data_IF_202027171584
#
_entry.id   IF_202027171584
#
_cell.length_a   1.000
_cell.length_b   1.000
_cell.length_c   1.000
_cell.angle_alpha   90.00
_cell.angle_beta   90.00
_cell.angle_gamma   90.00
#
_symmetry.space_group_name_H-M   'P 1'
#
loop_
_entity.id
_entity.type
_entity.pdbx_description
1 polymer ?
#
# COMPACT_ATOMS: atom_id res chain seq x y z
N UNK A 1 -21.25 10.90 3.74
CA UNK A 1 -20.22 9.70 4.09
C UNK A 1 -21.04 8.42 3.83
N UNK A 2 -22.48 8.33 2.51
CA UNK A 2 -22.79 6.89 2.88
C UNK A 2 -22.09 6.42 1.53
N UNK A 3 -21.76 7.24 0.27
CA UNK A 3 -20.97 6.42 -0.74
C UNK A 3 -19.68 5.93 -0.66
N UNK A 4 -19.16 5.98 0.31
CA UNK A 4 -17.58 5.27 0.84
C UNK A 4 -18.28 3.87 1.13
N UNK A 5 -19.27 3.93 2.24
CA UNK A 5 -19.74 2.92 2.69
C UNK A 5 -20.31 1.83 1.65
N UNK A 6 -20.77 2.57 0.85
CA UNK A 6 -21.92 1.52 -0.52
C UNK A 6 -20.81 0.83 -1.59
N UNK A 7 -19.74 1.65 -1.53
CA UNK A 7 -18.46 1.35 -2.75
C UNK A 7 -17.49 0.33 -2.18
N UNK A 8 -17.30 -0.11 -0.48
CA UNK A 8 -16.39 -0.73 0.46
C UNK A 8 -16.47 -2.29 -0.16
N UNK A 9 -17.95 -2.60 0.01
CA UNK A 9 -18.20 -4.19 -0.67
C UNK A 9 -17.72 -4.34 -2.16
N UNK A 10 -18.51 -3.61 -3.06
CA UNK A 10 -17.89 -3.89 -4.55
C UNK A 10 -16.42 -3.71 -4.86
N UNK A 11 -15.66 -2.83 -3.84
CA UNK A 11 -14.31 -2.31 -4.28
C UNK A 11 -13.55 -3.17 -3.50
N UNK A 12 -14.32 -4.67 -2.55
CA UNK A 12 -13.20 -5.43 -1.77
C UNK A 12 -13.84 -6.79 -3.28
N UNK A 13 -15.09 -6.61 -3.54
CA UNK A 13 -15.51 -7.61 -4.54
C UNK A 13 -14.67 -8.24 -5.77
N UNK A 14 -14.02 -6.25 -6.28
CA UNK A 14 -13.15 -6.20 -7.19
C UNK A 14 -11.70 -6.44 -7.25
N UNK A 15 -11.32 -6.61 -5.97
CA UNK A 15 -10.05 -6.80 -5.40
C UNK A 15 -10.48 -8.27 -5.34
N UNK A 16 -11.06 -8.98 -5.02
CA UNK A 16 -11.08 -10.95 -5.00
C UNK A 16 -11.23 -11.20 -6.47
N UNK A 17 -12.06 -10.83 -7.35
CA UNK A 17 -12.08 -10.91 -8.67
C UNK A 17 -10.70 -11.05 -9.46
N UNK A 18 -10.06 -9.32 -8.96
CA UNK A 18 -8.66 -9.38 -9.50
C UNK A 18 -7.38 -10.47 -9.26
N UNK A 19 -7.90 -10.96 -8.13
CA UNK A 19 -6.97 -12.31 -8.13
C UNK A 19 -7.08 -13.68 -8.35
N UNK A 20 -8.75 -13.72 -8.97
CA UNK A 20 -9.30 -14.90 -9.41
C UNK A 20 -8.82 -15.48 -10.86
N UNK A 21 -8.99 -13.68 -11.40
CA UNK A 21 -8.50 -13.54 -12.88
C UNK A 21 -6.65 -14.30 -12.88
N UNK A 22 -6.20 -13.45 -11.62
CA UNK A 22 -5.05 -13.78 -12.19
C UNK A 22 -4.86 -15.10 -12.19
N UNK A 23 -5.29 -16.08 -10.97
CA UNK A 23 -4.86 -17.18 -10.81
C UNK A 23 -5.81 -18.28 -11.71
N UNK A 24 -6.63 -17.80 -12.69
CA UNK A 24 -7.49 -18.53 -13.63
C UNK A 24 -6.29 -18.48 -15.02
N UNK A 25 -5.83 -17.03 -15.25
CA UNK A 25 -5.03 -17.17 -16.38
C UNK A 25 -3.78 -17.68 -16.45
N UNK A 26 -3.19 -17.77 -15.17
CA UNK A 26 -2.15 -18.53 -14.88
C UNK A 26 -1.74 -19.64 -14.76
N UNK A 27 -3.08 -20.61 -14.52
CA UNK A 27 -3.45 -22.33 -14.89
C UNK A 27 -3.27 -22.41 -16.50
N UNK A 28 -3.71 -21.49 -17.08
CA UNK A 28 -3.43 -21.78 -19.03
C UNK A 28 -2.32 -20.94 -19.06
N UNK A 29 -1.32 -21.01 -18.04
CA UNK A 29 -0.32 -20.79 -18.82
C UNK A 29 -0.09 -18.85 -19.15
N UNK A 30 -0.68 -17.97 -19.37
CA UNK A 30 -0.69 -16.56 -19.66
C UNK A 30 -0.19 -16.08 -18.35
N UNK A 31 -0.73 -16.26 -17.27
CA UNK A 31 -0.54 -15.09 -15.90
C UNK A 31 -1.03 -14.11 -16.13
N UNK A 32 -1.94 -13.26 -16.32
CA UNK A 32 -2.56 -11.79 -16.48
C UNK A 32 -2.58 -10.87 -15.52
N UNK A 33 -2.15 -10.35 -14.99
CA UNK A 33 -1.66 -9.50 -13.94
C UNK A 33 -2.24 -8.09 -14.35
N UNK A 34 -2.85 -7.60 -15.69
CA UNK A 34 -3.19 -6.11 -15.64
C UNK A 34 -4.03 -5.85 -14.70
N UNK A 35 -5.15 -6.62 -14.30
CA UNK A 35 -6.13 -6.11 -13.73
C UNK A 35 -5.67 -6.09 -12.20
N UNK A 36 -4.96 -7.00 -11.91
CA UNK A 36 -4.26 -7.29 -10.35
C UNK A 36 -3.87 -5.87 -9.68
N UNK A 37 -2.45 -5.55 -11.19
CA UNK A 37 -1.96 -4.77 -10.89
C UNK A 37 -2.75 -3.24 -10.48
N UNK A 38 -4.00 -2.55 -11.08
CA UNK A 38 -5.32 -1.99 -11.29
C UNK A 38 -5.05 -1.44 -9.88
N UNK A 39 -5.95 -2.50 -9.41
CA UNK A 39 -6.28 -2.26 -8.50
C UNK A 39 -5.47 -2.63 -7.05
N UNK A 40 -3.86 -3.10 -7.40
CA UNK A 40 -3.41 -2.90 -6.80
C UNK A 40 -2.57 -1.11 -6.51
N UNK A 41 -2.13 -0.77 -7.29
CA UNK A 41 -1.37 0.49 -7.48
C UNK A 41 -2.12 1.68 -7.64
N UNK A 42 -3.11 1.48 -8.54
CA UNK A 42 -4.10 2.41 -8.58
C UNK A 42 -4.42 3.78 -7.49
N UNK A 43 -4.83 3.09 -6.57
CA UNK A 43 -5.49 3.83 -5.33
C UNK A 43 -4.19 4.76 -4.57
N UNK A 44 -2.82 4.07 -4.32
CA UNK A 44 -1.42 4.61 -4.69
C UNK A 44 -0.97 6.08 -4.81
N UNK A 45 -1.65 6.87 -6.37
CA UNK A 45 -1.69 7.78 -7.11
C UNK A 45 -3.34 8.15 -6.81
N UNK A 46 -4.03 7.62 -6.73
CA UNK A 46 -5.59 8.47 -7.30
C UNK A 46 -5.30 9.06 -5.88
N UNK A 47 -5.25 8.52 -4.77
CA UNK A 47 -5.76 9.40 -3.23
C UNK A 47 -5.03 10.26 -2.87
N UNK A 48 -3.44 10.36 -3.38
CA UNK A 48 -2.33 11.59 -3.36
C UNK A 48 -2.93 12.92 -4.34
N UNK A 49 -3.39 12.58 -5.32
CA UNK A 49 -4.51 13.63 -6.12
C UNK A 49 -5.36 13.71 -5.96
N UNK A 50 -5.81 13.10 -5.77
CA UNK A 50 -7.80 13.63 -4.61
C UNK A 50 -7.15 15.04 -3.94
N UNK A 51 -6.57 14.52 -3.33
CA UNK A 51 -6.34 15.04 -1.78
C UNK A 51 -5.85 17.07 -2.34
N UNK A 52 -4.94 16.61 -3.38
CA UNK A 52 -4.10 17.69 -3.84
C UNK A 52 -5.43 18.61 -5.01
N UNK A 53 -5.93 17.90 -5.50
CA UNK A 53 -6.94 18.47 -6.55
C UNK A 53 -8.03 19.15 -5.58
N UNK A 54 -8.79 18.48 -4.40
CA UNK A 54 -9.97 18.88 -3.64
C UNK A 54 -9.43 19.02 -1.78
N UNK A 55 -8.58 20.49 -2.11
CA UNK A 55 -8.16 20.44 -0.14
C UNK A 55 -9.16 20.87 0.81
N UNK A 56 -9.54 20.19 1.53
CA UNK A 56 -10.11 19.98 2.69
C UNK A 56 -9.42 21.01 3.99
N UNK A 57 -9.74 21.65 5.39
CA UNK A 57 -9.35 21.72 6.47
C UNK A 57 -8.70 20.17 6.53
N UNK A 58 -7.36 20.34 6.44
CA UNK A 58 -6.31 18.72 6.81
C UNK A 58 -5.99 18.45 6.22
N UNK A 59 -5.95 18.85 4.26
CA UNK A 59 -5.25 18.10 3.54
C UNK A 59 -3.85 18.18 3.62
N UNK A 60 -3.11 19.09 3.66
CA UNK A 60 -1.86 19.36 3.97
C UNK A 60 -1.00 18.12 4.91
N UNK A 61 -2.00 17.93 6.00
CA UNK A 61 -1.55 17.21 6.88
C UNK A 61 -1.28 15.77 6.54
N UNK A 62 -2.73 15.76 5.82
CA UNK A 62 -2.52 14.15 5.31
C UNK A 62 -1.98 13.78 4.17
N UNK A 63 -1.63 14.64 3.38
CA UNK A 63 -0.90 14.75 2.56
C UNK A 63 0.36 14.72 2.76
N UNK A 64 1.72 15.39 3.79
CA UNK A 64 2.33 14.88 4.42
C UNK A 64 2.68 13.59 4.90
N UNK A 65 1.64 13.42 5.45
CA UNK A 65 1.78 11.67 5.92
C UNK A 65 1.27 10.95 4.92
N UNK A 66 0.72 10.93 4.13
CA UNK A 66 0.53 10.06 2.99
C UNK A 66 2.03 9.78 2.30
N UNK A 67 3.01 10.74 2.31
CA UNK A 67 4.02 10.85 1.80
C UNK A 67 5.51 10.27 2.42
N UNK A 68 5.15 10.14 3.67
CA UNK A 68 5.51 9.04 4.99
C UNK A 68 5.57 8.03 4.33
N UNK A 69 4.17 7.54 4.58
CA UNK A 69 3.62 5.92 4.42
C UNK A 69 4.40 5.77 2.85
N UNK A 70 4.28 6.39 2.21
CA UNK A 70 4.81 5.76 0.38
C UNK A 70 6.70 5.30 0.88
N UNK A 71 7.48 6.64 1.71
CA UNK A 71 9.08 6.67 2.12
C UNK A 71 8.85 5.70 2.64
N UNK A 72 8.34 4.97 3.92
CA UNK A 72 8.97 4.01 4.82
C UNK A 72 8.54 2.34 4.17
N UNK A 73 7.09 2.28 3.15
CA UNK A 73 7.24 1.40 2.45
C UNK A 73 7.90 1.25 1.26
N UNK A 74 8.40 2.38 0.88
CA UNK A 74 9.14 2.01 -0.47
C UNK A 74 10.88 1.54 0.55
N UNK A 75 11.31 1.79 1.79
CA UNK A 75 12.43 1.41 2.45
C UNK A 75 11.59 -0.08 3.00
N UNK A 76 10.52 -0.31 3.33
CA UNK A 76 10.35 -1.91 3.21
C UNK A 76 11.01 -2.85 2.02
N UNK A 77 10.24 -2.29 0.76
CA UNK A 77 10.40 -2.85 -0.02
C UNK A 77 12.03 -3.22 -0.54
N UNK A 78 12.72 -1.97 -0.08
CA UNK A 78 14.73 -2.32 -0.15
C UNK A 78 14.95 -3.05 0.50
N UNK A 79 14.52 -3.64 2.22
CA UNK A 79 14.44 -4.47 3.07
C UNK A 79 14.86 -5.89 2.56
N UNK A 80 13.15 -5.57 2.08
CA UNK A 80 12.88 -6.99 1.42
C UNK A 80 13.48 -7.73 -0.14
N UNK A 81 13.79 -6.86 -0.60
CA UNK A 81 15.03 -6.73 -1.54
C UNK A 81 16.40 -7.36 -1.53
N UNK A 82 16.82 -6.93 -0.17
CA UNK A 82 18.25 -7.15 0.03
C UNK A 82 18.17 -8.25 1.49
N UNK A 83 16.76 -9.14 1.97
CA UNK A 83 16.61 -10.00 3.05
C UNK A 83 17.89 -10.67 2.99
N UNK A 84 18.16 -11.58 2.23
CA UNK A 84 19.78 -12.57 2.36
C UNK A 84 20.76 -11.29 2.45
N UNK A 85 21.24 -10.33 2.14
CA UNK A 85 22.40 -9.65 1.79
C UNK A 85 22.67 -9.06 3.33
N UNK A 86 21.21 -8.68 4.03
CA UNK A 86 21.65 -8.16 5.19
C UNK A 86 21.71 -9.19 6.53
N UNK A 87 21.11 -10.36 6.14
CA UNK A 87 21.42 -11.66 7.00
C UNK A 87 22.71 -12.16 7.12
N UNK A 88 23.31 -11.83 5.80
CA UNK A 88 24.64 -12.64 5.58
C UNK A 88 25.41 -11.65 6.43
N UNK A 89 25.37 -10.12 6.04
CA UNK A 89 26.12 -9.05 6.56
C UNK A 89 25.91 -9.05 8.72
N UNK A 90 24.81 -9.10 8.70
CA UNK A 90 24.42 -8.87 10.33
C UNK A 90 24.47 -10.38 10.99
N UNK A 91 24.17 -11.50 10.20
CA UNK A 91 23.89 -12.69 10.97
C UNK A 91 22.64 -12.94 11.91
N UNK A 92 22.32 -11.84 12.24
CA UNK A 92 21.14 -12.14 13.35
C UNK A 92 19.48 -11.51 12.95
N UNK A 93 19.71 -10.14 12.15
CA UNK A 93 18.93 -9.47 11.56
C UNK A 93 18.94 -9.89 10.19
N UNK A 94 17.78 -10.07 9.21
CA UNK A 94 17.14 -10.27 8.17
C UNK A 94 16.71 -9.01 7.73
N UNK A 95 16.22 -8.91 6.28
CA UNK A 95 15.72 -8.00 5.70
C UNK A 95 14.38 -8.05 5.63
N UNK A 96 14.29 -9.52 5.63
CA UNK A 96 12.24 -9.18 6.53
C UNK A 96 12.28 -9.16 7.84
N UNK A 97 13.05 -8.79 8.83
CA UNK A 97 12.80 -8.50 10.04
C UNK A 97 12.64 -6.96 9.74
N UNK A 98 13.79 -6.11 9.07
CA UNK A 98 13.69 -4.97 8.94
C UNK A 98 12.36 -4.19 8.06
N UNK A 99 11.98 -4.95 7.40
CA UNK A 99 10.79 -4.54 6.54
C UNK A 99 9.42 -4.57 7.56
N UNK A 100 9.25 -5.46 8.13
CA UNK A 100 8.09 -5.35 9.11
C UNK A 100 8.25 -4.46 10.06
N UNK A 101 9.36 -3.68 10.34
CA UNK A 101 9.35 -2.56 11.05
C UNK A 101 9.34 -1.19 10.70
N UNK A 102 9.96 -1.27 9.22
CA UNK A 102 9.64 -0.37 8.12
C UNK A 102 8.25 -0.66 7.93
N UNK A 103 7.42 -1.58 7.96
CA UNK A 103 6.10 -1.38 7.61
C UNK A 103 5.20 -0.79 8.64
N UNK A 104 5.94 -1.41 10.20
CA UNK A 104 4.91 -0.46 10.92
C UNK A 104 5.26 0.62 11.58
N UNK A 105 6.11 1.34 11.28
CA UNK A 105 6.68 3.30 11.21
C UNK A 105 5.35 3.44 9.73
N UNK A 106 4.99 3.01 9.00
CA UNK A 106 4.04 3.20 7.65
C UNK A 106 3.20 3.12 8.15
N UNK A 107 2.37 2.13 8.68
CA UNK A 107 1.11 1.97 9.68
C UNK A 107 1.11 3.12 10.25
N UNK A 108 1.96 3.38 11.41
CA UNK A 108 2.04 4.31 12.28
C UNK A 108 1.39 5.94 11.93
N UNK A 109 2.23 5.99 10.91
CA UNK A 109 1.63 7.53 9.91
C UNK A 109 0.35 7.39 9.84
N UNK A 110 -0.43 6.06 9.33
CA UNK A 110 -1.98 5.82 9.33
C UNK A 110 -2.65 5.95 10.16
N UNK A 111 -2.40 5.99 11.15
CA UNK A 111 -2.78 5.69 12.21
C UNK A 111 -2.76 7.51 13.14
N UNK A 112 -1.81 7.91 12.23
CA UNK A 112 -1.53 9.25 13.11
C UNK A 112 -2.66 9.89 12.10
N UNK A 113 -3.08 9.83 11.21
CA UNK A 113 -3.70 10.34 9.91
C UNK A 113 -5.39 10.58 10.85
N UNK A 114 -5.70 9.06 11.11
CA UNK A 114 -6.87 8.58 11.57
C UNK A 114 -7.31 9.38 13.14
N UNK A 115 -6.21 10.11 13.82
CA UNK A 115 -5.98 9.98 15.39
C UNK A 115 -6.05 12.28 15.11
N UNK A 116 -5.46 12.18 13.98
CA UNK A 116 -5.72 13.71 13.66
C UNK A 116 -7.07 13.97 13.79
N UNK A 117 -7.78 15.25 14.70
CA UNK A 117 -9.20 15.72 14.60
C UNK A 117 -8.75 16.51 13.73
N UNK A 118 -9.39 16.30 12.44
CA UNK A 118 -9.55 17.05 11.38
C UNK A 118 -11.19 17.39 10.91
#
# INVERSE_FOLDING_TARGET
MKWGAILLLPMVLAGIASVLWWHYTEQQGAGDLRVYMVVQFYPVVLIPVVFMLFPTTGSALITKMFTWIIVWYLVAKVFERYDFQLFETFKIISGHSLKHLAAAVSTWYIFRIFRAKL
#
